data_IF_484586386686
#
_entry.id   IF_484586386686
#
_cell.length_a   1.000
_cell.length_b   1.000
_cell.length_c   1.000
_cell.angle_alpha   90.00
_cell.angle_beta   90.00
_cell.angle_gamma   90.00
#
_symmetry.space_group_name_H-M   'P 1'
#
loop_
_entity.id
_entity.type
_entity.pdbx_description
1 polymer ?
#
# COMPACT_ATOMS: atom_id res chain seq x y z
N UNK A 1 7.60 8.03 5.10
CA UNK A 1 6.60 7.97 4.49
C UNK A 1 6.10 6.79 4.65
N UNK A 2 6.63 5.25 4.93
CA UNK A 2 6.12 3.91 5.41
C UNK A 2 5.02 4.16 5.88
N UNK A 3 5.78 4.26 7.33
CA UNK A 3 4.69 4.62 8.38
C UNK A 3 3.24 4.89 8.20
N UNK A 4 3.23 6.25 7.75
CA UNK A 4 1.89 6.77 6.95
C UNK A 4 1.22 5.82 6.44
N UNK A 5 1.82 5.54 5.46
CA UNK A 5 0.88 4.71 4.63
C UNK A 5 0.42 3.20 5.46
N UNK A 6 1.06 2.79 6.29
CA UNK A 6 0.82 1.67 7.10
C UNK A 6 -0.08 1.79 7.72
N UNK A 7 0.33 3.35 8.27
CA UNK A 7 -1.21 4.12 9.38
C UNK A 7 -2.46 3.85 8.47
N UNK A 8 -2.88 4.48 7.74
CA UNK A 8 -3.59 4.63 6.45
C UNK A 8 -4.17 3.47 5.79
N UNK A 9 -3.39 2.41 5.49
CA UNK A 9 -3.83 1.33 5.08
C UNK A 9 -4.57 0.69 6.02
N UNK A 10 -4.01 0.54 7.24
CA UNK A 10 -4.43 -0.60 8.35
C UNK A 10 -5.94 0.17 8.96
N UNK A 11 -5.96 1.35 8.96
CA UNK A 11 -7.42 2.14 8.52
C UNK A 11 -8.60 1.35 7.79
N UNK A 12 -8.09 1.12 6.70
CA UNK A 12 -9.35 0.37 5.45
C UNK A 12 -9.27 -1.12 5.66
N UNK A 13 -8.57 -1.46 6.16
CA UNK A 13 -8.15 -3.00 5.69
C UNK A 13 -9.05 -4.03 6.99
N UNK A 14 -9.24 -5.38 6.98
CA UNK A 14 -9.90 -6.41 8.33
C UNK A 14 -8.71 -6.51 8.50
N UNK A 15 -7.83 -7.34 7.83
CA UNK A 15 -6.24 -7.94 8.08
C UNK A 15 -5.30 -6.92 8.13
N UNK A 16 -5.43 -6.28 9.20
CA UNK A 16 -4.23 -5.35 9.72
C UNK A 16 -2.60 -6.24 9.42
N UNK A 17 -2.45 -7.17 9.90
CA UNK A 17 -1.33 -7.99 10.52
C UNK A 17 -0.86 -8.44 8.69
N UNK A 18 -1.25 -8.19 7.68
CA UNK A 18 -1.08 -8.14 6.46
C UNK A 18 -0.23 -7.10 5.83
N UNK A 19 -0.53 -5.80 6.55
CA UNK A 19 -0.30 -4.83 6.37
C UNK A 19 1.15 -4.21 6.05
N UNK A 20 1.76 -4.34 4.98
CA UNK A 20 3.22 -4.38 5.07
C UNK A 20 3.43 -2.80 3.68
N UNK A 21 4.49 -2.14 4.00
CA UNK A 21 4.90 -1.44 2.60
C UNK A 21 6.57 -1.41 2.78
N UNK A 22 7.02 -1.66 1.68
CA UNK A 22 8.85 -1.49 1.04
C UNK A 22 8.70 -0.04 0.39
N UNK A 23 10.07 -0.11 0.37
CA UNK A 23 10.57 1.53 -0.60
C UNK A 23 11.69 0.78 -1.19
N UNK A 24 11.79 1.02 -2.54
CA UNK A 24 12.99 0.73 -3.67
C UNK A 24 13.65 1.87 -3.60
N UNK A 25 15.37 1.78 -3.69
CA UNK A 25 15.90 2.91 -3.53
C UNK A 25 15.59 3.96 -4.33
N UNK A 26 15.99 5.31 -4.54
CA UNK A 26 15.67 6.36 -4.91
C UNK A 26 16.70 6.41 -6.43
N UNK A 27 15.32 6.21 -7.91
CA UNK A 27 16.02 6.81 -8.86
C UNK A 27 17.41 7.51 -9.44
N UNK A 28 17.63 7.66 -11.00
CA UNK A 28 18.59 8.61 -10.93
C UNK A 28 18.14 9.79 -11.42
N UNK A 29 16.56 10.00 -11.32
CA UNK A 29 15.59 11.43 -10.97
C UNK A 29 15.22 11.45 -9.66
N UNK A 30 15.55 10.52 -8.67
CA UNK A 30 15.19 10.88 -7.19
C UNK A 30 13.98 10.57 -7.18
N UNK A 31 13.07 9.44 -7.64
CA UNK A 31 11.62 8.77 -7.92
C UNK A 31 12.03 7.73 -6.66
N UNK A 32 10.91 7.65 -5.70
CA UNK A 32 10.59 6.17 -4.79
C UNK A 32 9.65 5.80 -5.24
N UNK A 33 9.72 3.93 -5.39
CA UNK A 33 8.48 3.25 -5.38
C UNK A 33 8.16 3.02 -4.14
N UNK A 34 6.92 2.82 -3.71
CA UNK A 34 6.61 2.47 -2.01
C UNK A 34 5.44 1.35 -2.95
N UNK A 35 5.64 -0.01 -2.53
CA UNK A 35 5.02 -1.15 -2.81
C UNK A 35 4.48 -1.52 -1.53
N UNK A 36 3.11 -1.10 -1.71
CA UNK A 36 1.94 -1.67 0.15
C UNK A 36 1.56 -2.94 -0.72
N UNK A 37 1.20 -3.90 0.34
CA UNK A 37 1.14 -5.25 0.41
C UNK A 37 -0.11 -5.21 1.58
N UNK A 38 -1.31 -5.73 1.53
CA UNK A 38 -2.36 -5.98 1.99
C UNK A 38 -3.00 -7.41 2.06
N UNK A 39 -3.68 -8.02 2.75
CA UNK A 39 -4.67 -9.09 2.35
C UNK A 39 -5.40 -9.06 1.69
N UNK A 40 -5.44 -10.55 0.63
CA UNK A 40 -5.75 -10.77 -0.58
C UNK A 40 -7.55 -10.13 -0.34
N UNK A 41 -8.66 -10.53 0.44
CA UNK A 41 -9.74 -10.39 0.59
C UNK A 41 -9.78 -8.40 0.94
N UNK A 42 -8.79 -7.59 1.14
CA UNK A 42 -8.93 -6.16 1.48
C UNK A 42 -8.25 -5.56 0.48
N UNK A 43 -8.15 -6.11 -0.70
CA UNK A 43 -7.60 -5.33 -1.90
C UNK A 43 -8.69 -4.49 -2.65
N UNK A 44 -9.91 -5.26 -2.84
CA UNK A 44 -11.19 -4.15 -2.52
C UNK A 44 -11.50 -3.13 -2.34
N UNK A 45 -11.13 -3.15 -0.97
CA UNK A 45 -11.52 -1.75 0.35
C UNK A 45 -10.53 -0.88 -0.36
N UNK A 46 -8.93 -1.15 -0.45
CA UNK A 46 -8.27 -0.18 -0.86
C UNK A 46 -8.33 0.32 -2.36
N UNK A 47 -8.59 -0.15 -3.10
CA UNK A 47 -8.56 -0.07 -4.48
C UNK A 47 -9.40 0.72 -4.80
N UNK A 48 -10.74 0.71 -3.84
CA UNK A 48 -12.00 1.24 -3.79
C UNK A 48 -12.94 1.09 -5.26
N UNK A 49 -14.07 1.80 -5.40
CA UNK A 49 -14.94 1.39 -6.43
C UNK A 49 -14.41 2.08 -7.78
N UNK A 50 -14.02 3.11 -8.21
CA UNK A 50 -13.10 3.64 -9.42
C UNK A 50 -11.85 2.76 -9.36
N UNK A 51 -11.24 2.23 -8.80
CA UNK A 51 -9.52 1.70 -9.26
C UNK A 51 -9.53 0.79 -10.12
N UNK A 52 -8.68 1.08 -10.39
CA UNK A 52 -8.02 -0.31 -11.31
C UNK A 52 -6.66 -1.07 -11.08
N UNK A 53 -7.02 -2.47 -11.49
CA UNK A 53 -6.07 -3.04 -11.13
C UNK A 53 -4.95 -3.58 -12.62
N UNK A 54 -3.40 -3.23 -12.04
CA UNK A 54 -2.80 -2.68 -13.45
C UNK A 54 -1.26 -3.91 -12.86
#
# INVERSE_FOLDING_TARGET
MEELLVTIAKGLVEDKDAVSVTADAPDEEGMVVYHLHVGPDDMGRVIGKQGRIA
#
